data_IF_147968810161
#
_entry.id   IF_147968810161
#
_cell.length_a   1.000
_cell.length_b   1.000
_cell.length_c   1.000
_cell.angle_alpha   90.00
_cell.angle_beta   90.00
_cell.angle_gamma   90.00
#
_symmetry.space_group_name_H-M   'P 1'
#
loop_
_entity.id
_entity.type
_entity.pdbx_description
1 polymer ?
#
# COMPACT_ATOMS: atom_id res chain seq x y z
N UNK A 1 0.42 -17.43 -41.60
CA UNK A 1 0.57 -18.11 -40.64
C UNK A 1 1.57 -17.60 -39.83
N UNK A 2 0.92 -17.36 -38.29
CA UNK A 2 1.42 -16.63 -36.87
C UNK A 2 2.64 -16.76 -36.92
N UNK A 3 3.13 -14.89 -36.20
CA UNK A 3 3.93 -14.36 -35.83
C UNK A 3 3.64 -14.49 -34.28
N UNK A 4 3.94 -16.20 -33.71
CA UNK A 4 4.15 -15.68 -32.38
C UNK A 4 5.24 -14.90 -31.43
N UNK A 5 5.24 -13.73 -31.11
CA UNK A 5 5.94 -13.01 -30.12
C UNK A 5 6.37 -13.82 -29.04
N UNK A 6 7.39 -14.81 -28.81
CA UNK A 6 8.18 -15.76 -28.06
C UNK A 6 8.54 -14.78 -26.61
N UNK A 7 8.54 -13.28 -27.06
CA UNK A 7 9.10 -12.24 -25.74
C UNK A 7 7.53 -11.64 -25.14
N UNK A 8 6.46 -12.22 -24.76
CA UNK A 8 5.46 -11.85 -24.39
C UNK A 8 5.85 -12.53 -23.12
N UNK A 9 6.00 -12.17 -21.68
CA UNK A 9 6.10 -12.41 -20.59
C UNK A 9 4.62 -12.12 -19.86
N UNK A 10 4.48 -13.78 -19.47
CA UNK A 10 2.97 -14.19 -18.98
C UNK A 10 2.77 -13.10 -17.38
N UNK A 11 1.46 -13.10 -18.27
CA UNK A 11 0.85 -11.68 -17.08
C UNK A 11 0.72 -12.43 -15.82
N UNK A 12 1.48 -11.44 -15.26
CA UNK A 12 2.31 -12.08 -13.65
C UNK A 12 0.91 -11.93 -13.12
N UNK A 13 -0.25 -13.01 -12.65
CA UNK A 13 -1.32 -12.69 -12.25
C UNK A 13 -1.18 -12.73 -10.64
N UNK A 14 -0.46 -12.95 -10.05
CA UNK A 14 -0.64 -13.28 -8.67
C UNK A 14 1.03 -12.32 -8.00
N UNK A 15 1.07 -11.60 -6.87
CA UNK A 15 1.81 -11.23 -5.61
C UNK A 15 1.82 -11.10 -4.53
N UNK A 16 2.51 -11.68 -3.92
CA UNK A 16 2.56 -11.91 -2.36
C UNK A 16 3.24 -10.80 -1.95
N UNK A 17 2.48 -9.81 -0.72
CA UNK A 17 3.37 -9.08 0.16
C UNK A 17 3.49 -9.30 1.85
N UNK A 18 4.47 -8.45 2.21
CA UNK A 18 3.95 -8.98 3.52
C UNK A 18 3.59 -7.47 3.92
N UNK A 19 2.55 -7.40 5.24
CA UNK A 19 1.89 -6.35 6.13
C UNK A 19 2.85 -6.15 6.90
N UNK A 20 3.66 -5.00 6.54
CA UNK A 20 4.30 -4.85 7.73
C UNK A 20 3.53 -3.49 8.90
N UNK A 21 4.37 -3.43 10.06
CA UNK A 21 3.83 -1.98 10.44
C UNK A 21 4.42 -1.04 10.54
N UNK A 22 3.55 0.14 10.69
CA UNK A 22 3.75 1.62 10.69
C UNK A 22 3.72 2.34 12.22
N UNK A 23 4.46 2.98 12.49
CA UNK A 23 4.04 3.80 13.21
C UNK A 23 2.95 5.13 13.55
N UNK A 24 1.86 4.98 13.96
CA UNK A 24 1.13 6.51 13.57
C UNK A 24 2.19 7.39 14.18
N UNK A 25 2.21 8.74 12.88
CA UNK A 25 2.36 9.66 13.55
C UNK A 25 1.93 10.43 14.35
N UNK A 26 2.43 11.08 15.78
CA UNK A 26 2.17 11.82 16.65
C UNK A 26 2.12 13.36 16.11
N UNK A 27 1.11 14.24 16.24
CA UNK A 27 1.50 15.37 16.20
C UNK A 27 2.34 15.76 17.36
N UNK A 28 3.45 16.71 16.96
CA UNK A 28 4.08 17.76 17.66
C UNK A 28 3.52 18.02 19.22
N UNK A 29 2.49 18.51 19.29
CA UNK A 29 1.53 19.01 20.46
C UNK A 29 1.08 17.87 20.97
N UNK A 30 1.60 16.89 20.52
CA UNK A 30 1.31 15.22 21.70
C UNK A 30 2.30 14.83 21.88
N UNK A 31 3.43 14.79 21.20
CA UNK A 31 4.76 14.54 21.71
C UNK A 31 5.04 15.52 22.86
N UNK A 32 5.04 16.87 22.72
CA UNK A 32 5.65 17.82 23.64
C UNK A 32 4.98 17.53 25.22
N UNK A 33 2.86 17.31 24.83
CA UNK A 33 2.32 16.79 26.02
C UNK A 33 2.79 15.89 26.93
N UNK A 34 2.94 14.89 26.37
CA UNK A 34 3.63 13.66 26.81
C UNK A 34 5.16 13.88 27.44
N UNK A 35 6.06 14.18 27.16
CA UNK A 35 7.15 14.75 27.77
C UNK A 35 6.89 16.08 29.21
N UNK A 36 6.26 16.53 28.58
CA UNK A 36 5.94 17.65 30.22
C UNK A 36 5.20 16.80 31.35
N UNK A 37 3.95 15.71 30.91
CA UNK A 37 3.55 15.13 31.68
C UNK A 37 4.26 13.93 32.30
N UNK A 38 5.45 13.62 32.03
CA UNK A 38 6.60 13.03 31.94
C UNK A 38 6.10 10.82 31.57
N UNK A 39 5.44 11.17 30.98
CA UNK A 39 4.15 9.85 30.21
C UNK A 39 5.33 9.10 29.13
N UNK A 40 5.20 8.12 29.17
CA UNK A 40 5.41 7.65 27.82
C UNK A 40 4.31 7.63 26.92
N UNK A 41 4.86 7.92 25.47
CA UNK A 41 4.02 7.93 24.22
C UNK A 41 3.54 6.35 23.95
N UNK A 42 2.68 6.08 24.24
CA UNK A 42 2.23 4.92 23.44
C UNK A 42 1.84 5.17 21.74
N UNK A 43 3.50 4.43 21.71
CA UNK A 43 3.11 4.34 19.58
C UNK A 43 1.83 3.55 19.37
N UNK A 44 1.31 3.93 19.03
CA UNK A 44 -0.09 3.02 18.17
C UNK A 44 0.66 2.54 16.75
N UNK A 45 0.57 1.00 16.31
CA UNK A 45 1.51 0.57 15.40
C UNK A 45 -0.39 0.00 14.26
N UNK A 46 0.19 0.70 13.04
CA UNK A 46 -0.97 0.06 11.99
C UNK A 46 -0.37 -0.67 10.67
N UNK A 47 -1.35 -1.86 10.27
CA UNK A 47 -0.96 -2.90 9.46
C UNK A 47 -0.55 -1.65 8.22
N UNK A 48 0.00 -1.81 7.33
CA UNK A 48 0.39 -0.70 6.64
C UNK A 48 1.55 -1.81 5.28
N UNK A 49 0.81 -1.69 3.83
CA UNK A 49 1.33 -2.42 2.46
C UNK A 49 1.76 -1.81 2.03
N UNK A 50 2.98 -1.78 0.75
CA UNK A 50 3.35 -1.37 -0.18
C UNK A 50 2.87 -1.89 -1.31
N UNK A 51 2.66 -1.72 -2.08
CA UNK A 51 2.28 -2.19 -3.78
C UNK A 51 3.34 -1.54 -4.37
N UNK A 52 4.57 -2.03 -5.61
CA UNK A 52 5.18 -1.36 -5.97
C UNK A 52 5.68 -2.52 -7.29
N UNK A 53 5.94 -1.73 -8.51
CA UNK A 53 6.07 -2.74 -9.48
C UNK A 53 5.81 -2.07 -11.25
N UNK A 54 6.52 -2.63 -11.94
CA UNK A 54 5.86 -2.78 -13.19
C UNK A 54 4.78 -2.96 -13.46
N UNK A 55 3.96 -4.40 -12.95
CA UNK A 55 2.73 -4.91 -12.34
C UNK A 55 1.80 -4.22 -12.67
N UNK A 56 2.19 -3.08 -11.58
CA UNK A 56 0.83 -1.98 -11.55
C UNK A 56 0.53 -1.22 -12.61
N UNK A 57 1.47 -0.83 -13.53
CA UNK A 57 1.31 -0.09 -14.74
C UNK A 57 0.61 -0.73 -16.00
N UNK A 58 0.50 -2.31 -15.82
CA UNK A 58 0.34 -3.16 -16.39
C UNK A 58 -0.91 -3.42 -16.12
N UNK A 59 -1.27 -2.71 -15.15
CA UNK A 59 -2.59 -2.95 -14.41
C UNK A 59 -3.90 -1.53 -14.26
N UNK A 60 -3.04 -1.11 -14.97
CA UNK A 60 -4.10 0.53 -15.21
C UNK A 60 -3.44 1.28 -14.07
N UNK A 61 -2.86 1.09 -13.59
CA UNK A 61 -2.52 2.22 -12.23
C UNK A 61 -1.43 3.38 -13.18
N UNK A 62 -1.44 4.67 -12.59
CA UNK A 62 -1.09 5.56 -12.85
C UNK A 62 0.19 6.37 -11.54
N UNK A 63 1.06 6.74 -11.91
CA UNK A 63 1.59 7.71 -10.27
C UNK A 63 1.21 8.96 -10.58
N UNK A 64 0.65 9.08 -9.73
CA UNK A 64 0.02 11.02 -9.22
C UNK A 64 -1.72 10.56 -9.51
N UNK A 65 -2.26 9.76 -9.53
CA UNK A 65 -4.06 9.27 -9.62
C UNK A 65 -4.33 9.21 -8.61
N UNK A 66 -5.41 9.09 -8.41
CA UNK A 66 -6.36 9.13 -6.87
C UNK A 66 -6.81 7.36 -7.78
N UNK A 67 -6.41 6.15 -6.46
CA UNK A 67 -7.12 5.52 -6.45
C UNK A 67 -8.38 5.43 -5.84
N UNK A 68 -9.60 4.28 -5.84
CA UNK A 68 -10.59 3.77 -5.14
C UNK A 68 -10.18 2.12 -4.82
N UNK A 69 -10.39 2.49 -3.45
CA UNK A 69 -10.23 1.38 -2.42
C UNK A 69 -11.80 0.96 -1.41
N UNK A 70 -12.25 -0.16 -1.70
CA UNK A 70 -13.18 -1.02 -1.51
C UNK A 70 -12.86 -2.14 -0.64
N UNK A 71 -13.91 -2.22 0.07
CA UNK A 71 -13.90 -3.48 1.08
C UNK A 71 -14.45 -4.55 1.38
N UNK A 72 -14.79 -5.05 0.95
CA UNK A 72 -15.74 -6.28 0.39
C UNK A 72 -15.42 -7.57 1.17
N UNK A 73 -16.29 -8.21 2.17
CA UNK A 73 -16.15 -9.72 2.08
C UNK A 73 -14.51 -10.47 2.62
N UNK A 74 -14.12 -9.27 3.53
CA UNK A 74 -12.60 -9.28 4.31
C UNK A 74 -11.63 -9.05 3.04
N UNK A 75 -12.16 -8.77 1.96
CA UNK A 75 -11.31 -8.14 0.73
C UNK A 75 -11.17 -6.79 0.54
N UNK A 76 -10.06 -6.03 0.12
CA UNK A 76 -9.36 -5.05 -0.09
C UNK A 76 -9.30 -4.88 -1.82
N UNK A 77 -9.90 -4.58 -2.08
CA UNK A 77 -10.50 -4.09 -3.81
C UNK A 77 -9.98 -2.91 -4.10
N UNK A 78 -8.68 -2.41 -4.62
CA UNK A 78 -7.73 -1.15 -5.68
C UNK A 78 -8.63 -1.16 -6.98
N UNK A 79 -8.93 -0.26 -7.33
CA UNK A 79 -9.04 -0.17 -8.55
C UNK A 79 -8.51 1.29 -9.21
N UNK A 80 -7.80 1.34 -10.10
CA UNK A 80 -7.19 2.98 -10.78
C UNK A 80 -8.50 3.60 -11.09
N UNK A 81 -8.37 5.04 -11.08
CA UNK A 81 -9.12 6.17 -12.05
C UNK A 81 -9.08 7.12 -12.59
#
# INVERSE_FOLDING_TARGET
MANANHKSRPVVTERFVTVQESARHHSLSRVLRAIRAHRRLNTTYFPWIKLAGVWLEDAGFEAGERVRITVEDKRLIITPM
#
